data_IF_787265580658
#
_entry.id   IF_787265580658
#
_cell.length_a   1.000
_cell.length_b   1.000
_cell.length_c   1.000
_cell.angle_alpha   90.00
_cell.angle_beta   90.00
_cell.angle_gamma   90.00
#
_symmetry.space_group_name_H-M   'P 1'
#
loop_
_entity.id
_entity.type
_entity.pdbx_description
1 polymer ?
#
# COMPACT_ATOMS: atom_id res chain seq x y z
N UNK A 1 28.28 0.69 2.49
CA UNK A 1 27.32 1.53 3.40
C UNK A 1 28.02 2.91 3.43
N UNK A 2 26.71 3.62 3.25
CA UNK A 2 27.45 5.03 4.30
C UNK A 2 26.69 5.53 5.26
N UNK A 3 27.34 5.42 6.42
CA UNK A 3 25.86 6.66 7.68
C UNK A 3 25.80 7.95 6.84
N UNK A 4 24.43 8.45 6.83
CA UNK A 4 24.09 9.69 6.02
C UNK A 4 23.45 10.06 7.20
N UNK A 5 23.49 11.20 7.63
CA UNK A 5 22.84 11.95 8.89
C UNK A 5 21.36 12.30 8.08
N UNK A 6 20.42 11.88 8.98
CA UNK A 6 19.27 12.07 8.21
C UNK A 6 18.64 13.31 7.18
N UNK A 7 19.44 14.81 7.93
CA UNK A 7 18.47 15.68 7.30
C UNK A 7 19.61 15.75 5.85
N UNK A 8 20.61 15.34 6.06
CA UNK A 8 21.13 14.91 4.51
C UNK A 8 20.50 13.55 3.43
N UNK A 9 19.93 12.72 3.78
CA UNK A 9 19.56 11.53 2.73
C UNK A 9 18.94 12.44 1.31
N UNK A 10 17.92 13.76 0.94
CA UNK A 10 17.65 14.17 0.01
C UNK A 10 19.08 14.38 -0.75
N UNK A 11 19.79 15.34 -0.44
CA UNK A 11 21.08 16.15 -0.43
C UNK A 11 22.06 14.44 -1.45
N UNK A 12 22.62 13.93 -0.58
CA UNK A 12 23.37 12.35 -0.60
C UNK A 12 22.28 11.72 -2.20
N UNK A 13 21.32 11.41 -2.26
CA UNK A 13 20.23 10.84 -3.25
C UNK A 13 20.60 11.90 -4.64
N UNK A 14 20.40 12.31 -4.51
CA UNK A 14 20.47 14.04 -5.56
C UNK A 14 21.87 13.79 -6.23
N UNK A 15 23.07 14.17 -4.96
CA UNK A 15 24.11 13.92 -5.76
C UNK A 15 24.57 12.73 -6.52
N UNK A 16 23.88 11.39 -6.31
CA UNK A 16 24.64 10.40 -6.43
C UNK A 16 23.70 9.28 -7.62
N UNK A 17 22.54 9.89 -7.68
CA UNK A 17 21.22 9.71 -8.90
C UNK A 17 22.09 9.69 -10.09
N UNK A 18 22.07 10.97 -10.22
CA UNK A 18 22.87 11.13 -11.64
C UNK A 18 24.23 10.16 -12.59
N UNK A 19 25.02 9.89 -11.50
CA UNK A 19 26.10 8.72 -11.91
C UNK A 19 26.05 7.12 -12.48
N UNK A 20 25.26 7.28 -13.07
CA UNK A 20 24.46 6.11 -14.10
C UNK A 20 25.72 4.93 -13.80
N UNK A 21 26.82 5.06 -14.61
CA UNK A 21 28.19 4.58 -14.80
C UNK A 21 28.87 4.05 -13.56
N UNK A 22 28.36 4.63 -12.55
CA UNK A 22 29.18 3.90 -10.82
C UNK A 22 28.43 3.30 -9.76
N UNK A 23 28.12 3.79 -8.57
CA UNK A 23 27.28 3.78 -7.69
C UNK A 23 26.00 4.03 -8.28
N UNK A 24 25.30 4.92 -8.72
CA UNK A 24 24.20 5.46 -8.95
C UNK A 24 24.08 6.22 -7.75
N UNK A 25 22.66 5.89 -7.91
CA UNK A 25 21.07 6.27 -7.06
C UNK A 25 21.91 4.79 -6.27
N UNK A 26 20.68 5.22 -4.77
CA UNK A 26 21.12 4.07 -3.43
C UNK A 26 19.90 2.82 -3.86
N UNK A 27 20.22 1.97 -3.65
CA UNK A 27 19.85 0.68 -3.65
C UNK A 27 18.89 0.28 -2.41
N UNK A 28 19.24 0.61 -1.34
CA UNK A 28 18.08 0.37 0.41
C UNK A 28 19.05 1.85 0.97
N UNK A 29 17.96 2.25 1.66
CA UNK A 29 17.81 3.57 2.61
C UNK A 29 16.93 3.15 3.64
N UNK A 30 17.49 2.95 5.13
CA UNK A 30 17.11 2.48 6.28
C UNK A 30 17.89 1.13 6.90
N UNK A 31 17.10 0.21 7.67
CA UNK A 31 17.24 -0.62 8.42
C UNK A 31 18.02 -1.76 7.51
N UNK A 32 18.97 -2.17 7.59
CA UNK A 32 20.18 -3.52 7.52
C UNK A 32 19.12 -5.00 7.18
N UNK A 33 18.56 -5.27 7.56
CA UNK A 33 17.63 -6.12 7.61
C UNK A 33 16.92 -6.20 6.67
N UNK A 34 16.61 -5.72 6.14
CA UNK A 34 15.89 -5.44 4.45
C UNK A 34 16.66 -6.22 3.55
N UNK A 35 17.69 -6.35 3.65
CA UNK A 35 19.35 -6.34 2.84
C UNK A 35 19.52 -7.85 3.45
N UNK A 36 19.25 -8.53 4.36
CA UNK A 36 19.73 -9.57 5.24
C UNK A 36 21.36 -9.63 6.14
N UNK A 37 21.26 -7.97 5.94
CA UNK A 37 22.60 -7.69 6.95
C UNK A 37 22.09 -7.37 8.05
N UNK A 38 22.29 -8.47 9.13
CA UNK A 38 22.30 -8.74 10.70
C UNK A 38 23.16 -7.70 11.71
N UNK A 39 24.57 -7.65 11.29
CA UNK A 39 25.50 -6.71 11.62
C UNK A 39 26.01 -5.78 10.78
N UNK A 40 26.28 -4.39 11.19
CA UNK A 40 26.71 -4.07 10.83
C UNK A 40 28.39 -3.73 11.25
N UNK A 41 28.76 -4.26 12.15
CA UNK A 41 29.83 -4.66 12.73
C UNK A 41 30.70 -5.46 12.09
N UNK A 42 30.26 -6.32 11.55
CA UNK A 42 30.79 -7.55 10.42
C UNK A 42 30.62 -7.35 9.03
N UNK A 43 31.77 -6.05 8.40
CA UNK A 43 31.89 -6.25 6.74
C UNK A 43 32.36 -6.97 6.51
N UNK A 44 31.34 -7.69 4.99
CA UNK A 44 32.29 -9.20 4.47
C UNK A 44 33.32 -8.67 3.46
N UNK A 45 33.29 -7.12 3.30
CA UNK A 45 33.93 -6.40 2.41
C UNK A 45 34.71 -5.02 2.79
N UNK A 46 35.53 -4.67 2.91
CA UNK A 46 36.37 -3.56 3.61
C UNK A 46 36.10 -3.43 4.75
N UNK A 47 36.63 -1.92 5.76
CA UNK A 47 36.68 -1.66 6.91
C UNK A 47 34.99 -1.46 7.31
N UNK A 48 34.82 -1.25 9.00
CA UNK A 48 33.92 -1.03 9.16
C UNK A 48 33.78 0.25 9.59
N UNK A 49 32.40 0.48 9.39
CA UNK A 49 32.04 2.17 9.92
C UNK A 49 31.64 2.70 11.19
N UNK A 50 31.48 3.66 11.46
CA UNK A 50 31.00 3.89 12.59
C UNK A 50 29.70 4.85 12.66
N UNK A 51 28.76 4.18 13.06
CA UNK A 51 27.60 5.36 12.97
C UNK A 51 27.25 5.85 14.08
N UNK A 52 26.62 7.30 14.02
CA UNK A 52 26.65 8.39 15.22
C UNK A 52 24.85 8.66 15.18
N UNK A 53 24.70 8.91 16.41
CA UNK A 53 22.93 9.09 16.42
C UNK A 53 22.38 9.82 15.73
N UNK A 54 21.20 9.99 14.94
CA UNK A 54 20.70 10.40 13.96
C UNK A 54 21.34 10.39 12.24
N UNK A 55 22.30 8.97 12.46
CA UNK A 55 22.42 8.84 11.11
C UNK A 55 21.48 7.79 10.41
N UNK A 56 21.47 7.44 9.28
CA UNK A 56 20.73 6.69 8.42
C UNK A 56 21.46 5.65 7.32
N UNK A 57 21.94 4.47 7.63
CA UNK A 57 22.48 3.85 6.90
C UNK A 57 21.85 3.62 5.03
N UNK A 58 23.10 3.93 4.35
CA UNK A 58 22.76 4.33 3.07
C UNK A 58 23.16 3.28 2.29
N UNK A 59 22.58 2.04 1.34
CA UNK A 59 23.56 1.93 0.88
C UNK A 59 23.53 1.40 -0.73
N UNK A 60 24.68 1.50 -1.88
CA UNK A 60 24.63 1.48 -3.38
C UNK A 60 25.36 0.13 -3.68
N UNK A 61 24.93 -0.13 -4.76
CA UNK A 61 25.62 -1.79 -5.76
C UNK A 61 26.70 -1.46 -5.60
N UNK A 62 27.54 -2.16 -5.72
CA UNK A 62 28.98 -2.06 -5.55
C UNK A 62 29.58 -2.80 -6.37
N UNK A 63 30.92 -2.86 -7.29
CA UNK A 63 31.68 -3.44 -8.32
C UNK A 63 31.84 -5.33 -7.85
N UNK A 64 32.38 -5.16 -6.56
CA UNK A 64 32.71 -6.36 -5.77
C UNK A 64 31.56 -7.51 -5.94
N UNK A 65 30.03 -7.14 -6.45
CA UNK A 65 29.09 -8.08 -7.30
C UNK A 65 29.62 -9.03 -8.11
N UNK A 66 31.00 -8.64 -8.89
CA UNK A 66 31.07 -9.50 -9.82
C UNK A 66 32.44 -10.35 -9.07
N UNK A 67 32.75 -10.15 -8.05
CA UNK A 67 33.46 -11.04 -7.34
C UNK A 67 32.69 -12.57 -6.67
N UNK A 68 31.61 -12.00 -5.96
CA UNK A 68 30.09 -12.93 -5.81
C UNK A 68 30.33 -13.53 -6.53
N UNK A 69 29.77 -13.15 -7.68
CA UNK A 69 29.30 -14.08 -8.88
C UNK A 69 30.37 -14.83 -9.42
N UNK A 70 31.67 -14.59 -9.30
CA UNK A 70 32.85 -15.73 -9.70
C UNK A 70 32.79 -16.84 -8.38
N UNK A 71 32.71 -16.36 -6.77
CA UNK A 71 32.59 -17.18 -5.96
C UNK A 71 31.52 -17.96 -6.24
N UNK A 72 30.10 -17.50 -6.49
CA UNK A 72 29.18 -18.46 -6.25
C UNK A 72 29.26 -19.44 -7.06
N UNK A 73 29.76 -18.82 -8.78
CA UNK A 73 29.52 -20.33 -9.72
C UNK A 73 30.42 -21.18 -9.62
N UNK A 74 31.62 -21.12 -8.50
CA UNK A 74 32.35 -21.85 -8.48
C UNK A 74 33.49 -21.92 -9.79
N UNK A 75 33.66 -21.08 -10.33
CA UNK A 75 34.67 -20.96 -11.41
C UNK A 75 36.09 -21.93 -10.87
N UNK A 76 36.16 -22.87 -11.64
CA UNK A 76 37.69 -23.21 -11.43
C UNK A 76 38.82 -22.81 -11.39
N UNK A 77 38.71 -21.74 -12.36
CA UNK A 77 39.90 -20.22 -12.36
C UNK A 77 38.93 -19.45 -12.56
N UNK A 78 39.45 -17.84 -11.51
CA UNK A 78 39.67 -16.68 -12.07
C UNK A 78 40.04 -15.53 -11.42
N UNK A 79 40.06 -14.64 -12.02
CA UNK A 79 41.49 -13.49 -11.39
C UNK A 79 40.71 -12.28 -11.58
N UNK A 80 40.70 -11.81 -10.54
CA UNK A 80 40.38 -10.77 -9.86
C UNK A 80 41.36 -9.69 -9.73
N UNK A 81 40.53 -8.20 -9.08
CA UNK A 81 41.32 -7.16 -8.06
C UNK A 81 40.65 -7.95 -6.39
N UNK A 82 41.96 -7.70 -5.78
CA UNK A 82 41.86 -7.37 -3.40
C UNK A 82 40.85 -6.20 -3.89
N UNK A 83 39.93 -6.05 -2.71
CA UNK A 83 38.88 -5.25 -2.14
C UNK A 83 39.91 -3.85 -1.93
N UNK A 84 39.84 -2.66 -2.93
CA UNK A 84 40.71 -1.49 -2.33
C UNK A 84 41.82 -1.54 -3.45
N UNK A 85 42.16 -2.46 -3.83
CA UNK A 85 43.27 -2.14 -4.74
C UNK A 85 42.91 -2.22 -6.59
N UNK A 86 42.11 -0.98 -6.42
CA UNK A 86 41.60 -1.30 -7.56
C UNK A 86 42.71 -0.89 -9.33
N UNK A 87 41.74 -1.00 -10.69
CA UNK A 87 42.82 -0.68 -11.49
C UNK A 87 42.54 0.82 -11.55
N UNK A 88 43.70 1.59 -11.51
CA UNK A 88 43.61 3.38 -11.48
C UNK A 88 43.81 3.11 -13.70
N UNK A 89 42.96 4.06 -14.05
CA UNK A 89 42.65 4.25 -15.90
C UNK A 89 43.08 5.80 -15.93
N UNK A 90 43.54 6.01 -17.03
CA UNK A 90 43.54 7.26 -17.77
C UNK A 90 41.99 8.04 -18.16
N UNK A 91 41.09 7.09 -18.11
CA UNK A 91 40.02 7.59 -18.40
C UNK A 91 39.44 8.68 -16.96
N UNK A 92 39.53 9.84 -17.23
CA UNK A 92 39.02 10.89 -16.60
C UNK A 92 37.47 10.80 -16.19
N UNK A 93 36.76 10.76 -14.98
CA UNK A 93 35.78 10.88 -14.68
C UNK A 93 35.24 12.49 -15.38
N UNK A 94 35.07 12.28 -16.75
CA UNK A 94 33.78 13.68 -17.09
C UNK A 94 32.56 13.15 -17.10
N UNK A 95 32.52 13.08 -15.75
CA UNK A 95 30.51 13.58 -15.24
C UNK A 95 29.98 14.78 -15.68
N UNK A 96 29.97 14.65 -16.47
CA UNK A 96 28.43 15.74 -17.00
C UNK A 96 27.62 14.65 -16.92
N UNK A 97 26.35 15.30 -16.24
CA UNK A 97 25.21 14.83 -16.01
C UNK A 97 24.01 14.67 -17.45
N UNK A 98 24.03 13.79 -17.52
CA UNK A 98 23.14 13.85 -18.16
C UNK A 98 22.56 14.75 -18.47
N UNK A 99 21.68 15.56 -19.41
CA UNK A 99 21.31 16.91 -19.29
C UNK A 99 19.20 16.29 -19.99
N UNK A 100 19.51 14.77 -20.14
CA UNK A 100 18.34 14.36 -19.97
C UNK A 100 17.74 13.37 -18.97
N UNK A 101 18.55 13.32 -17.42
CA UNK A 101 17.56 13.11 -16.34
C UNK A 101 16.72 14.41 -15.97
N UNK A 102 15.75 14.35 -16.69
CA UNK A 102 14.88 15.33 -16.32
C UNK A 102 13.62 14.94 -15.32
N UNK A 103 13.85 13.77 -14.52
CA UNK A 103 13.31 13.37 -13.05
C UNK A 103 14.04 13.59 -12.13
N UNK A 104 13.46 14.44 -11.15
CA UNK A 104 14.10 14.46 -9.59
C UNK A 104 13.84 13.12 -8.68
N UNK A 105 14.57 12.65 -8.30
CA UNK A 105 13.77 11.33 -7.29
C UNK A 105 13.87 12.39 -5.92
N UNK A 106 12.35 11.86 -5.26
CA UNK A 106 12.27 12.23 -3.90
C UNK A 106 12.36 11.06 -2.87
N UNK A 107 13.25 11.54 -1.84
CA UNK A 107 13.11 10.65 -0.59
C UNK A 107 12.01 10.50 0.11
N UNK A 108 11.09 9.36 0.59
CA UNK A 108 9.72 9.10 1.24
C UNK A 108 10.19 8.35 2.29
N UNK A 109 10.03 8.67 3.52
CA UNK A 109 9.96 7.50 4.95
C UNK A 109 8.36 6.66 5.02
N UNK A 110 8.94 5.71 4.79
CA UNK A 110 7.79 4.77 4.97
C UNK A 110 7.60 3.90 6.12
N UNK A 111 8.97 3.87 6.37
CA UNK A 111 8.01 3.20 8.04
C UNK A 111 9.30 3.79 8.55
N UNK A 112 9.04 4.08 10.20
CA UNK A 112 10.26 4.45 11.49
C UNK A 112 10.84 3.32 11.90
N UNK A 113 10.01 2.13 12.19
CA UNK A 113 10.75 1.02 12.83
C UNK A 113 10.34 -0.47 11.85
N UNK A 114 10.90 -1.11 11.39
CA UNK A 114 12.48 -1.16 11.25
C UNK A 114 12.06 0.60 10.20
N UNK A 115 13.01 0.87 10.58
CA UNK A 115 13.24 2.60 10.01
C UNK A 115 13.31 1.80 7.98
N UNK A 116 12.52 2.71 7.41
CA UNK A 116 12.56 2.63 5.93
C UNK A 116 12.38 3.76 5.45
N UNK A 117 13.02 4.00 3.91
CA UNK A 117 12.76 4.96 2.89
C UNK A 117 12.77 4.19 1.74
N UNK A 118 11.58 5.28 1.00
CA UNK A 118 11.55 4.69 -0.77
C UNK A 118 11.72 5.76 -1.18
N UNK A 119 12.00 5.58 -2.65
CA UNK A 119 12.49 6.34 -3.62
C UNK A 119 11.38 7.00 -4.82
N UNK A 120 10.85 7.65 -5.51
CA UNK A 120 10.06 7.93 -6.58
C UNK A 120 10.49 9.17 -7.10
N UNK A 121 9.98 9.41 -8.60
CA UNK A 121 10.10 11.35 -9.05
C UNK A 121 9.54 11.74 -8.29
N UNK A 122 9.91 12.95 -8.34
CA UNK A 122 8.44 14.06 -7.99
C UNK A 122 7.80 14.51 -9.05
N UNK A 123 8.05 14.21 -10.03
CA UNK A 123 6.45 13.96 -11.22
C UNK A 123 5.68 12.89 -10.84
N UNK A 124 6.06 11.74 -10.34
CA UNK A 124 4.98 10.54 -10.07
C UNK A 124 4.34 11.01 -8.60
N UNK A 125 5.30 11.28 -7.72
CA UNK A 125 4.80 11.81 -6.76
C UNK A 125 3.70 13.06 -6.41
N UNK A 126 3.91 14.39 -7.32
CA UNK A 126 2.65 15.31 -7.80
C UNK A 126 1.93 14.38 -8.67
N UNK A 127 1.71 13.54 -9.26
CA UNK A 127 0.79 12.92 -9.65
C UNK A 127 -0.21 11.94 -8.67
N UNK A 128 0.84 11.20 -7.94
CA UNK A 128 -0.08 10.51 -6.82
C UNK A 128 -0.54 11.64 -5.90
N UNK A 129 -0.14 12.39 -5.44
CA UNK A 129 -0.50 13.46 -4.54
C UNK A 129 -2.46 14.57 -5.27
N UNK A 130 -2.32 14.61 -7.01
CA UNK A 130 -3.35 14.60 -7.29
C UNK A 130 -4.16 13.55 -7.29
N UNK A 131 -4.14 12.58 -7.14
CA UNK A 131 -4.90 11.36 -7.04
C UNK A 131 -5.83 11.75 -5.69
N UNK A 132 -4.80 11.53 -4.76
CA UNK A 132 -5.28 11.70 -3.33
C UNK A 132 -6.09 13.21 -2.76
N UNK A 133 -5.78 14.85 -3.54
CA UNK A 133 -6.73 15.67 -3.83
C UNK A 133 -8.15 15.21 -4.75
N UNK A 134 -8.02 14.82 -5.90
CA UNK A 134 -9.51 14.16 -6.57
C UNK A 134 -10.45 13.16 -5.76
N UNK A 135 -9.65 12.29 -5.28
CA UNK A 135 -10.33 11.79 -3.65
C UNK A 135 -10.97 12.27 -2.76
N UNK A 136 -10.31 13.06 -2.24
CA UNK A 136 -10.33 13.59 -0.75
C UNK A 136 -11.87 14.99 -1.19
N UNK A 137 -12.46 15.18 -2.48
CA UNK A 137 -13.51 15.83 -1.89
C UNK A 137 -14.76 15.33 -1.26
N UNK A 138 -15.34 15.87 -0.64
CA UNK A 138 -16.86 15.53 0.33
C UNK A 138 -17.87 15.77 -0.29
N UNK A 139 -18.55 15.22 -1.35
CA UNK A 139 -19.51 14.99 -1.57
C UNK A 139 -20.93 15.10 -0.62
N UNK A 140 -20.72 14.34 0.58
CA UNK A 140 -21.66 14.35 1.72
C UNK A 140 -21.63 15.18 2.87
N UNK A 141 -20.47 16.24 2.65
CA UNK A 141 -20.19 17.14 3.59
C UNK A 141 -20.23 16.93 4.96
N UNK A 142 -19.63 15.15 5.12
CA UNK A 142 -19.55 15.08 6.12
C UNK A 142 -18.50 15.30 7.10
N UNK A 143 -17.66 16.17 6.47
CA UNK A 143 -16.72 17.05 7.80
C UNK A 143 -15.05 16.24 7.31
N UNK A 144 -14.92 15.72 6.34
CA UNK A 144 -13.99 14.53 6.02
C UNK A 144 -12.96 15.45 5.19
N UNK A 145 -13.03 16.87 5.03
CA UNK A 145 -11.73 17.34 4.57
C UNK A 145 -11.19 17.86 5.42
N UNK A 146 -11.90 17.75 7.07
CA UNK A 146 -10.75 18.02 8.12
C UNK A 146 -10.23 17.18 8.64
N UNK A 147 -10.02 15.97 7.91
CA UNK A 147 -9.54 14.48 8.67
C UNK A 147 -8.28 14.02 7.45
N UNK A 148 -8.12 14.90 6.29
CA UNK A 148 -7.32 14.57 5.00
C UNK A 148 -5.94 14.79 5.92
N UNK A 149 -4.80 14.02 6.00
CA UNK A 149 -3.66 13.98 5.72
C UNK A 149 -2.51 14.15 4.74
N UNK A 150 -1.80 14.86 4.76
CA UNK A 150 -0.98 14.83 3.39
C UNK A 150 -0.38 13.84 3.27
N UNK A 151 -0.13 13.22 1.89
CA UNK A 151 0.70 12.46 1.31
C UNK A 151 0.46 10.62 2.32
N UNK A 152 -0.73 10.76 2.67
CA UNK A 152 -0.50 9.17 2.88
C UNK A 152 -1.14 8.64 2.13
N UNK A 153 -1.35 8.54 1.01
CA UNK A 153 -1.59 7.91 -0.51
C UNK A 153 -0.07 7.61 -0.66
N UNK A 154 0.45 8.53 -0.77
CA UNK A 154 1.71 8.19 -1.36
C UNK A 154 2.73 7.53 -0.90
N UNK A 155 2.58 7.68 0.59
CA UNK A 155 2.88 6.66 1.78
C UNK A 155 2.36 5.17 1.64
N UNK A 156 0.98 4.79 1.72
CA UNK A 156 0.97 4.00 1.70
C UNK A 156 0.89 3.28 0.60
N UNK A 157 0.98 3.58 -0.77
CA UNK A 157 1.47 3.06 -1.62
C UNK A 157 2.89 2.58 -2.11
N UNK A 158 3.42 3.77 -2.02
CA UNK A 158 4.88 3.09 -1.51
C UNK A 158 4.89 2.24 -0.77
N UNK A 159 4.72 1.70 0.50
CA UNK A 159 4.72 0.66 1.50
C UNK A 159 3.94 -0.36 0.65
N UNK A 160 2.86 -0.54 0.06
CA UNK A 160 2.31 -1.62 -0.62
C UNK A 160 3.33 -2.11 -1.80
N UNK A 161 3.97 -1.07 -2.43
CA UNK A 161 4.65 -1.58 -3.49
C UNK A 161 5.96 -2.04 -3.15
N UNK A 162 6.73 -2.13 -1.83
CA UNK A 162 7.73 -2.95 -1.46
C UNK A 162 7.12 -4.27 -0.89
N UNK A 163 5.65 -4.40 -0.46
CA UNK A 163 5.05 -6.00 0.14
C UNK A 163 5.13 -6.94 -1.24
N UNK A 164 5.13 -8.17 -0.94
CA UNK A 164 5.10 -9.51 -1.56
C UNK A 164 3.95 -10.04 -1.18
N UNK A 165 2.93 -9.52 -0.15
CA UNK A 165 1.94 -10.31 0.05
C UNK A 165 0.96 -9.44 1.04
N UNK A 166 -0.19 -8.98 0.39
CA UNK A 166 -1.26 -8.05 0.76
C UNK A 166 -2.34 -9.06 1.28
N UNK A 167 -2.48 -8.30 2.85
CA UNK A 167 -4.00 -9.29 3.33
C UNK A 167 -5.06 -7.48 3.03
N UNK A 168 -6.03 -8.07 2.23
CA UNK A 168 -7.31 -6.79 2.20
C UNK A 168 -8.70 -7.49 2.94
N UNK A 169 -8.75 -6.25 3.45
CA UNK A 169 -10.80 -6.72 4.37
C UNK A 169 -11.45 -5.55 4.02
N UNK A 170 -12.46 -5.54 4.06
CA UNK A 170 -14.01 -4.75 3.08
C UNK A 170 -15.09 -5.26 3.90
N UNK A 171 -15.97 -4.59 4.19
CA UNK A 171 -17.31 -5.16 4.45
C UNK A 171 -17.62 -4.35 5.33
N UNK A 172 -18.63 -3.74 5.45
CA UNK A 172 -19.46 -2.75 6.33
C UNK A 172 -21.03 -3.20 6.40
N UNK A 173 -21.66 -3.94 7.53
CA UNK A 173 -22.90 -4.31 7.66
C UNK A 173 -23.79 -2.76 8.06
N UNK A 174 -23.94 -2.26 6.93
CA UNK A 174 -24.57 -0.60 7.36
C UNK A 174 -26.31 -0.72 7.66
N UNK A 175 -26.69 -1.87 6.69
CA UNK A 175 -28.32 -2.23 6.92
C UNK A 175 -28.54 -2.91 7.65
N UNK A 176 -28.59 -3.41 9.45
CA UNK A 176 -28.67 -4.34 10.10
C UNK A 176 -30.18 -4.92 9.78
N UNK A 177 -31.28 -4.55 8.99
CA UNK A 177 -32.66 -5.10 8.94
C UNK A 177 -32.35 -5.46 7.41
N UNK A 178 -31.94 -5.98 6.91
CA UNK A 178 -31.64 -6.26 5.52
C UNK A 178 -30.76 -7.70 5.02
N UNK A 179 -31.07 -8.47 4.07
CA UNK A 179 -29.78 -9.37 4.43
C UNK A 179 -29.49 -9.65 2.40
N UNK A 180 -28.16 -9.10 2.35
CA UNK A 180 -26.98 -9.25 3.34
C UNK A 180 -27.49 -7.46 3.36
N UNK A 181 -26.94 -7.47 4.84
CA UNK A 181 -26.39 -6.22 5.88
C UNK A 181 -25.16 -5.19 4.91
N UNK A 182 -24.82 -5.80 4.24
CA UNK A 182 -23.66 -5.03 3.49
C UNK A 182 -24.05 -4.00 2.67
N UNK A 183 -23.07 -3.16 2.31
CA UNK A 183 -23.27 -1.66 1.67
C UNK A 183 -22.18 -1.98 0.13
N UNK A 184 -22.55 -1.29 -0.35
CA UNK A 184 -21.74 -1.19 -2.10
C UNK A 184 -20.70 -0.17 -2.12
N UNK A 185 -20.45 0.07 -1.05
CA UNK A 185 -19.01 1.02 -0.67
C UNK A 185 -18.33 -0.02 0.28
N UNK A 186 -16.05 -0.31 -0.38
CA UNK A 186 -15.52 -1.33 -0.10
C UNK A 186 -15.11 -2.39 -0.53
N UNK A 187 -16.37 -3.04 -1.09
CA UNK A 187 -15.86 -4.22 -2.25
C UNK A 187 -15.54 -4.07 -3.62
N UNK A 188 -15.87 -2.60 -4.35
CA UNK A 188 -15.42 -2.45 -5.12
C UNK A 188 -13.81 -1.92 -5.53
N UNK A 189 -13.68 -1.15 -4.49
CA UNK A 189 -12.60 -0.61 -4.41
C UNK A 189 -11.10 -2.14 -3.76
N UNK A 190 -11.68 -2.88 -2.95
CA UNK A 190 -10.90 -3.76 -2.80
C UNK A 190 -10.69 -4.75 -3.95
N UNK A 191 -11.49 -5.19 -4.67
CA UNK A 191 -11.53 -5.90 -5.44
C UNK A 191 -10.55 -5.41 -6.94
N UNK A 192 -10.69 -3.71 -7.39
CA UNK A 192 -9.41 -2.79 -8.17
C UNK A 192 -8.35 -3.37 -7.65
N UNK A 193 -8.23 -3.19 -6.20
CA UNK A 193 -6.75 -2.93 -5.27
C UNK A 193 -6.37 -4.40 -5.71
N UNK A 194 -6.73 -5.06 -5.29
CA UNK A 194 -6.82 -6.92 -5.36
C UNK A 194 -6.27 -7.37 -6.84
N UNK A 195 -6.93 -6.82 -8.08
CA UNK A 195 -6.59 -6.78 -9.29
C UNK A 195 -5.61 -6.38 -9.54
N UNK A 196 -5.13 -5.39 -9.06
CA UNK A 196 -4.25 -4.59 -9.23
C UNK A 196 -2.28 -5.11 -8.76
N UNK A 197 -2.60 -5.88 -7.40
CA UNK A 197 -1.56 -6.04 -6.77
C UNK A 197 -1.38 -7.57 -7.44
N UNK A 198 -2.58 -8.39 -7.66
CA UNK A 198 -1.78 -9.33 -8.43
C UNK A 198 -1.44 -9.44 -10.01
N UNK A 199 -1.43 -8.28 -10.57
CA UNK A 199 -1.13 -8.01 -11.88
C UNK A 199 0.74 -7.60 -11.94
N UNK A 200 0.88 -7.09 -10.36
CA UNK A 200 2.22 -6.40 -10.19
C UNK A 200 2.91 -7.66 -9.73
N UNK A 201 2.18 -9.06 -9.40
CA UNK A 201 2.94 -10.47 -9.21
C UNK A 201 2.92 -10.45 -7.64
N UNK A 202 2.11 -9.64 -7.08
CA UNK A 202 2.01 -10.00 -5.13
C UNK A 202 0.94 -10.82 -4.82
N UNK A 203 0.84 -11.37 -3.96
CA UNK A 203 -0.05 -12.41 -3.14
C UNK A 203 -0.74 -12.17 -2.48
N UNK A 204 -2.60 -11.89 -2.92
CA UNK A 204 -3.23 -11.47 -2.34
C UNK A 204 -4.00 -12.74 -1.61
N UNK A 205 -4.90 -11.84 -0.67
CA UNK A 205 -6.09 -12.49 -0.01
C UNK A 205 -6.67 -11.34 0.73
N UNK A 206 -7.95 -11.83 0.95
CA UNK A 206 -9.30 -11.21 1.28
C UNK A 206 -9.76 -11.95 2.35
N UNK A 207 -9.35 -11.15 3.66
CA UNK A 207 -10.11 -11.35 4.92
C UNK A 207 -11.80 -10.82 5.11
N UNK A 208 -12.62 -11.27 5.39
CA UNK A 208 -13.54 -11.09 5.79
C UNK A 208 -14.66 -11.59 6.58
N UNK A 209 -15.63 -11.11 7.39
CA UNK A 209 -16.69 -12.01 8.53
C UNK A 209 -16.95 -13.12 7.63
N UNK A 210 -16.89 -14.26 8.64
CA UNK A 210 -17.75 -15.37 8.58
C UNK A 210 -19.12 -15.57 7.95
N UNK A 211 -20.05 -15.09 8.31
CA UNK A 211 -21.23 -14.54 8.01
C UNK A 211 -21.00 -14.12 6.41
N UNK A 212 -20.28 -13.79 5.82
CA UNK A 212 -20.33 -12.84 4.56
C UNK A 212 -19.58 -13.65 3.77
N UNK A 213 -18.60 -14.57 4.45
CA UNK A 213 -17.38 -15.24 3.24
C UNK A 213 -17.83 -15.68 1.61
N UNK A 214 -19.34 -16.64 2.17
CA UNK A 214 -20.21 -17.16 0.71
C UNK A 214 -20.73 -16.40 0.27
N UNK A 215 -20.81 -15.20 -0.01
CA UNK A 215 -21.54 -13.81 -0.53
C UNK A 215 -20.76 -13.11 -1.41
N UNK A 216 -19.56 -13.45 -0.47
CA UNK A 216 -18.01 -12.19 -1.15
C UNK A 216 -17.18 -13.24 -2.03
N UNK A 217 -17.65 -14.37 -1.47
CA UNK A 217 -17.08 -16.04 -2.82
C UNK A 217 -18.17 -15.49 -3.91
N UNK A 218 -19.01 -15.67 -3.78
CA UNK A 218 -20.25 -15.51 -5.14
C UNK A 218 -19.79 -14.24 -6.12
N UNK A 219 -19.80 -13.10 -5.22
CA UNK A 219 -19.31 -11.70 -6.11
C UNK A 219 -17.54 -11.84 -6.89
N UNK A 220 -16.98 -12.71 -6.34
CA UNK A 220 -15.33 -12.54 -6.74
C UNK A 220 -15.68 -13.96 -7.63
N UNK A 221 -16.71 -15.02 -8.17
CA UNK A 221 -17.07 -15.91 -8.97
C UNK A 221 -17.51 -14.82 -10.26
N UNK A 222 -18.37 -14.03 -9.79
CA UNK A 222 -19.57 -13.24 -10.97
C UNK A 222 -18.44 -12.21 -11.85
N UNK A 223 -17.18 -12.26 -10.71
CA UNK A 223 -16.59 -11.11 -11.36
C UNK A 223 -15.47 -11.52 -12.11
N UNK A 224 -15.16 -12.84 -12.22
CA UNK A 224 -14.30 -13.61 -12.98
C UNK A 224 -15.47 -13.44 -14.42
N UNK A 225 -16.55 -14.24 -13.83
CA UNK A 225 -17.47 -14.98 -15.12
C UNK A 225 -17.51 -13.15 -15.99
N UNK A 226 -17.81 -12.11 -15.31
CA UNK A 226 -18.16 -11.19 -16.45
C UNK A 226 -17.17 -10.20 -16.40
N UNK A 227 -15.64 -10.60 -16.59
CA UNK A 227 -14.41 -10.12 -16.82
C UNK A 227 -13.83 -9.23 -15.91
N UNK A 228 -14.93 -8.62 -14.77
CA UNK A 228 -14.17 -8.03 -14.10
C UNK A 228 -12.69 -8.11 -13.65
N UNK A 229 -12.39 -9.09 -13.01
CA UNK A 229 -11.23 -9.84 -12.42
C UNK A 229 -10.98 -10.81 -13.20
N UNK A 230 -9.42 -10.89 -13.66
CA UNK A 230 -9.14 -12.00 -14.50
C UNK A 230 -8.41 -13.52 -13.33
N UNK A 231 -8.34 -13.27 -12.24
CA UNK A 231 -8.13 -14.24 -11.08
C UNK A 231 -8.65 -14.16 -10.06
N UNK A 232 -8.79 -15.21 -9.49
CA UNK A 232 -10.05 -15.16 -8.30
C UNK A 232 -8.96 -14.66 -6.86
N UNK A 233 -9.30 -14.35 -6.00
CA UNK A 233 -8.70 -14.21 -4.87
C UNK A 233 -9.11 -14.66 -3.87
N UNK A 234 -7.90 -15.36 -2.89
CA UNK A 234 -8.53 -16.04 -1.70
C UNK A 234 -8.92 -15.78 -0.87
N UNK A 235 -10.11 -16.08 -0.20
CA UNK A 235 -10.97 -15.85 0.91
C UNK A 235 -10.54 -16.53 2.06
N UNK A 236 -10.73 -15.33 3.49
CA UNK A 236 -9.82 -15.84 4.32
C UNK A 236 -11.46 -15.59 5.63
N UNK A 237 -11.25 -15.95 6.44
CA UNK A 237 -11.93 -15.69 7.89
C UNK A 237 -11.06 -15.68 9.23
N UNK A 238 -11.89 -14.67 10.03
CA UNK A 238 -11.39 -14.33 11.50
C UNK A 238 -12.23 -14.31 12.61
N UNK A 239 -11.97 -14.87 13.49
CA UNK A 239 -12.76 -15.14 14.37
C UNK A 239 -12.39 -14.51 16.35
N UNK A 240 -11.05 -14.55 16.43
CA UNK A 240 -10.67 -13.95 17.27
C UNK A 240 -10.73 -15.23 18.93
N UNK A 241 -11.12 -16.22 18.73
CA UNK A 241 -11.45 -17.22 19.38
C UNK A 241 -10.35 -17.87 20.21
N UNK A 242 -8.96 -17.51 20.36
CA UNK A 242 -7.92 -18.00 21.39
C UNK A 242 -7.34 -16.77 21.21
N UNK A 243 -6.50 -17.14 22.51
CA UNK A 243 -5.12 -16.14 22.57
C UNK A 243 -3.89 -16.15 21.59
N UNK A 244 -3.46 -14.86 21.29
CA UNK A 244 -2.43 -15.13 20.30
C UNK A 244 -2.77 -15.64 18.88
N UNK A 245 -4.05 -15.45 18.48
CA UNK A 245 -4.75 -15.66 17.45
C UNK A 245 -4.47 -14.95 16.26
N UNK A 246 -4.08 -13.89 16.66
CA UNK A 246 -4.04 -12.50 15.31
C UNK A 246 -2.60 -12.98 15.13
N UNK A 247 -1.72 -12.80 15.98
CA UNK A 247 -0.18 -13.38 15.66
C UNK A 247 0.15 -14.54 15.15
N UNK A 248 -0.88 -15.89 15.21
CA UNK A 248 -0.84 -17.00 14.47
C UNK A 248 -1.80 -16.80 13.13
N UNK A 249 -2.46 -16.02 12.99
CA UNK A 249 -2.76 -15.52 11.73
C UNK A 249 -1.95 -15.11 10.83
N UNK A 250 -1.06 -13.95 11.01
CA UNK A 250 -0.41 -13.35 10.49
C UNK A 250 0.75 -13.86 10.08
N UNK A 251 1.58 -14.81 11.08
CA UNK A 251 2.91 -15.40 11.35
C UNK A 251 2.68 -16.81 10.57
N UNK A 252 4.05 -17.45 9.79
CA UNK A 252 3.90 -18.66 10.10
C UNK A 252 4.42 -19.45 11.65
N UNK A 253 3.63 -20.42 11.70
CA UNK A 253 3.58 -21.11 12.76
C UNK A 253 3.49 -20.37 14.41
N UNK A 254 2.91 -18.68 14.08
CA UNK A 254 3.38 -17.60 15.17
C UNK A 254 4.47 -16.94 15.42
N UNK A 255 5.62 -17.40 14.20
CA UNK A 255 7.00 -17.12 14.51
C UNK A 255 6.47 -15.30 13.80
N UNK A 256 6.72 -14.27 15.24
CA UNK A 256 6.74 -12.64 14.73
C UNK A 256 8.10 -12.49 13.53
N UNK A 257 8.80 -13.24 13.40
CA UNK A 257 10.01 -12.91 12.35
C UNK A 257 9.49 -13.52 11.33
N UNK A 258 8.50 -14.20 10.51
CA UNK A 258 8.14 -15.27 9.82
C UNK A 258 6.46 -14.55 9.46
N UNK A 259 6.51 -13.23 8.80
CA UNK A 259 4.64 -12.73 8.55
C UNK A 259 4.83 -13.46 7.48
N UNK A 260 3.36 -13.89 7.03
CA UNK A 260 3.03 -14.34 6.08
C UNK A 260 2.52 -13.45 5.08
N UNK A 261 2.12 -11.74 5.60
CA UNK A 261 1.88 -10.99 5.25
C UNK A 261 2.09 -9.71 5.62
N UNK A 262 2.91 -8.84 4.45
CA UNK A 262 3.95 -7.71 4.20
C UNK A 262 3.31 -6.23 4.99
N UNK A 263 1.20 -6.34 4.13
CA UNK A 263 0.56 -5.64 4.18
C UNK A 263 -0.57 -5.48 4.35
N UNK A 264 -1.09 -5.14 5.42
CA UNK A 264 -2.79 -5.04 5.65
C UNK A 264 -3.36 -3.91 4.86
N UNK A 265 -4.44 -4.03 4.54
CA UNK A 265 -5.13 -2.83 3.98
C UNK A 265 -6.76 -3.29 4.61
N UNK A 266 -7.58 -1.92 5.23
CA UNK A 266 -9.24 -2.42 5.48
C UNK A 266 -9.34 -0.76 4.53
N UNK A 267 -10.49 -1.89 3.98
CA UNK A 267 -11.42 -0.66 3.05
C UNK A 267 -12.52 -0.61 3.21
N UNK A 268 -13.34 0.26 3.92
CA UNK A 268 -14.80 0.29 4.27
C UNK A 268 -15.13 -0.98 5.70
N UNK A 269 -14.35 -0.67 6.10
CA UNK A 269 -14.36 -2.13 6.86
C UNK A 269 -14.97 -0.76 8.04
N UNK A 270 -15.64 -1.31 9.23
CA UNK A 270 -16.09 -1.13 9.88
C UNK A 270 -15.24 -1.27 11.63
N UNK A 271 -14.45 -0.36 12.01
CA UNK A 271 -13.73 -0.64 12.99
C UNK A 271 -14.21 -0.12 14.81
N UNK A 272 -13.33 -0.92 15.74
CA UNK A 272 -14.13 -0.92 16.92
C UNK A 272 -14.07 0.48 17.36
N UNK A 273 -14.99 1.10 17.84
CA UNK A 273 -14.53 2.76 18.88
C UNK A 273 -14.25 2.17 20.23
N UNK A 274 -13.47 3.05 21.28
CA UNK A 274 -12.93 3.20 22.49
C UNK A 274 -14.17 2.31 23.43
N UNK A 275 -15.56 2.05 23.11
CA UNK A 275 -15.89 1.02 24.47
C UNK A 275 -15.97 -0.02 23.76
N UNK A 276 -15.14 -0.35 22.41
CA UNK A 276 -15.36 -2.05 21.89
C UNK A 276 -16.52 -2.48 21.08
N UNK A 277 -17.58 -1.69 20.95
CA UNK A 277 -18.59 -1.58 19.77
C UNK A 277 -18.20 -1.13 18.62
N UNK A 278 -18.82 -1.65 17.79
CA UNK A 278 -19.04 -0.98 16.29
C UNK A 278 -20.09 -0.47 15.56
N UNK A 279 -19.90 0.80 15.27
CA UNK A 279 -21.13 1.76 14.99
C UNK A 279 -21.33 2.08 13.31
N UNK A 280 -22.22 2.06 12.91
CA UNK A 280 -22.76 2.88 11.63
C UNK A 280 -22.29 4.58 12.11
N UNK A 281 -22.41 5.02 11.19
CA UNK A 281 -22.31 7.09 10.89
C UNK A 281 -23.41 7.24 12.07
N UNK A 282 -25.09 6.29 11.77
CA UNK A 282 -26.28 6.40 12.84
C UNK A 282 -25.99 6.47 14.27
N UNK A 283 -25.46 5.65 14.75
CA UNK A 283 -24.95 5.33 16.23
C UNK A 283 -25.25 3.90 16.35
N UNK A 284 -25.60 3.25 15.35
CA UNK A 284 -26.23 1.70 15.52
C UNK A 284 -25.11 0.76 16.07
N UNK A 285 -25.31 -0.04 17.22
CA UNK A 285 -24.23 -0.95 17.35
C UNK A 285 -24.77 -2.12 16.21
N UNK A 286 -23.36 -2.54 15.66
CA UNK A 286 -23.19 -3.68 14.46
C UNK A 286 -22.65 -4.87 14.89
N UNK A 287 -21.97 -4.71 16.90
CA UNK A 287 -20.95 -5.75 17.49
C UNK A 287 -21.20 -7.04 17.01
N UNK A 288 -22.47 -7.37 16.82
CA UNK A 288 -23.52 -8.91 16.78
C UNK A 288 -23.55 -9.34 15.10
N UNK A 289 -23.12 -8.85 14.11
CA UNK A 289 -22.17 -8.34 12.62
C UNK A 289 -21.05 -8.29 12.29
N UNK A 290 -20.24 -8.06 13.43
CA UNK A 290 -18.66 -7.95 13.02
C UNK A 290 -18.01 -8.70 13.42
N UNK A 291 -17.34 -9.38 13.03
CA UNK A 291 -16.10 -10.54 13.67
C UNK A 291 -14.94 -8.99 13.98
N UNK A 292 -13.52 -9.15 14.82
CA UNK A 292 -12.99 -8.74 15.39
C UNK A 292 -12.41 -9.01 14.50
N UNK A 293 -11.99 -8.63 13.17
CA UNK A 293 -10.63 -8.61 12.42
C UNK A 293 -9.90 -7.46 12.40
N UNK A 294 -10.42 -6.30 13.31
CA UNK A 294 -9.29 -5.46 13.64
C UNK A 294 -8.42 -5.66 14.72
N UNK A 295 -8.50 -6.79 15.21
CA UNK A 295 -7.23 -7.58 16.01
C UNK A 295 -6.14 -7.67 15.33
N UNK A 296 -6.01 -8.15 14.05
CA UNK A 296 -5.30 -8.31 13.46
C UNK A 296 -4.41 -6.91 13.15
N UNK A 297 -5.32 -5.40 13.05
CA UNK A 297 -4.49 -4.59 12.97
C UNK A 297 -3.53 -4.07 13.90
N UNK A 298 -3.95 -4.51 15.32
CA UNK A 298 -3.49 -4.36 16.70
C UNK A 298 -2.00 -5.11 16.86
N UNK A 299 -2.76 -6.49 16.53
CA UNK A 299 -1.31 -7.35 16.62
C UNK A 299 -0.57 -7.21 15.62
N UNK A 300 -0.81 -6.52 13.79
CA UNK A 300 0.86 -5.83 12.97
C UNK A 300 1.49 -5.33 13.75
N UNK A 301 0.89 -4.13 14.65
CA UNK A 301 1.70 -3.09 14.64
C UNK A 301 2.80 -3.65 16.23
N UNK A 302 2.66 -4.93 16.85
CA UNK A 302 3.87 -5.71 17.08
C UNK A 302 4.65 -6.57 16.49
N UNK A 303 4.40 -6.81 15.07
CA UNK A 303 4.91 -7.63 14.14
C UNK A 303 5.80 -6.99 13.01
N UNK A 304 7.64 -6.58 13.49
CA UNK A 304 7.89 -6.45 13.13
C UNK A 304 7.85 -6.76 11.23
N UNK A 305 7.54 -5.53 10.49
CA UNK A 305 7.63 -5.94 8.84
C UNK A 305 6.02 -5.57 8.22
N UNK A 306 5.56 -5.97 9.01
CA UNK A 306 4.03 -5.97 8.86
C UNK A 306 3.77 -4.41 8.38
N UNK A 307 3.23 -3.77 7.34
CA UNK A 307 2.56 -2.34 7.41
C UNK A 307 0.91 -2.59 7.23
N UNK A 308 0.32 -1.50 8.38
CA UNK A 308 -1.16 -1.52 7.77
C UNK A 308 -1.71 -0.26 7.07
N UNK A 309 -2.70 0.12 6.37
CA UNK A 309 -3.48 0.92 5.91
C UNK A 309 -4.99 1.11 5.72
N UNK A 310 -5.17 1.83 6.38
CA UNK A 310 -7.08 1.94 6.96
C UNK A 310 -7.22 2.99 5.09
N UNK A 311 -8.60 2.74 5.09
CA UNK A 311 -9.17 3.19 3.92
C UNK A 311 -10.69 3.90 3.97
N UNK A 312 -11.11 4.73 4.62
CA UNK A 312 -12.49 4.86 4.84
C UNK A 312 -12.78 6.66 4.70
N UNK A 313 -14.27 7.33 4.61
CA UNK A 313 -14.90 8.44 4.32
C UNK A 313 -15.46 8.78 5.52
N UNK A 314 -15.93 8.06 6.44
CA UNK A 314 -17.07 8.53 7.99
C UNK A 314 -16.32 8.65 9.27
N UNK A 315 -14.81 8.22 9.02
CA UNK A 315 -14.17 8.09 10.61
C UNK A 315 -14.42 6.92 11.59
N UNK A 316 -15.24 5.92 11.37
CA UNK A 316 -15.58 4.89 11.86
C UNK A 316 -15.05 3.54 11.42
N UNK A 317 -13.96 3.37 10.12
CA UNK A 317 -13.88 2.51 8.97
C UNK A 317 -12.15 2.13 10.00
N UNK A 318 -12.12 0.61 9.90
CA UNK A 318 -10.66 -0.16 10.59
C UNK A 318 -9.53 1.21 9.78
N UNK A 319 -8.57 1.54 10.36
CA UNK A 319 -7.47 2.47 10.15
C UNK A 319 -7.62 3.69 10.82
N UNK A 320 -8.83 4.17 10.92
CA UNK A 320 -9.40 5.63 10.84
C UNK A 320 -8.71 6.48 12.52
N UNK A 321 -8.63 5.16 13.08
CA UNK A 321 -8.22 5.96 14.63
C UNK A 321 -6.58 6.59 14.49
N UNK A 322 -6.06 6.55 13.53
CA UNK A 322 -5.23 8.18 13.44
C UNK A 322 -5.65 9.58 13.54
N UNK A 323 -6.63 9.87 13.19
CA UNK A 323 -7.64 10.93 12.54
C UNK A 323 -8.81 11.01 13.75
N UNK A 324 -8.66 10.17 14.63
CA UNK A 324 -9.89 10.36 15.67
C UNK A 324 -10.39 11.22 16.04
N UNK A 325 -9.60 11.81 16.78
CA UNK A 325 -9.85 13.40 17.26
C UNK A 325 -10.44 14.66 16.51
N UNK A 326 -9.72 14.28 15.17
CA UNK A 326 -10.45 14.74 14.08
C UNK A 326 -11.81 14.53 14.19
N UNK A 327 -12.26 13.25 13.96
CA UNK A 327 -13.45 12.24 13.65
C UNK A 327 -14.39 12.88 14.67
N UNK A 328 -13.93 13.00 16.26
CA UNK A 328 -14.81 13.29 17.17
C UNK A 328 -15.14 14.99 17.12
N UNK A 329 -14.15 16.07 16.26
CA UNK A 329 -14.66 16.95 16.09
C UNK A 329 -16.09 17.69 15.12
N UNK A 330 -15.41 16.66 13.84
CA UNK A 330 -15.95 17.42 13.00
C UNK A 330 -16.90 16.56 12.10
N UNK A 331 -17.14 15.12 12.40
CA UNK A 331 -17.58 14.18 12.23
C UNK A 331 -19.31 14.37 12.59
N UNK A 332 -20.27 14.28 12.21
CA UNK A 332 -21.82 13.57 13.16
C UNK A 332 -21.65 12.44 13.79
N UNK A 333 -21.83 12.67 15.22
CA UNK A 333 -21.60 11.90 16.21
C UNK A 333 -20.08 10.98 16.23
N UNK A 334 -19.63 11.42 15.91
CA UNK A 334 -17.52 11.22 16.06
C UNK A 334 -17.21 10.93 17.22
N UNK A 335 -18.12 11.77 18.79
CA UNK A 335 -17.78 11.07 19.89
C UNK A 335 -18.32 9.66 20.11
N UNK A 336 -18.35 9.12 19.63
CA UNK A 336 -18.96 7.51 19.56
C UNK A 336 -19.01 6.95 18.81
N UNK A 337 -18.81 7.06 17.72
CA UNK A 337 -18.72 6.25 16.30
C UNK A 337 -16.94 6.09 15.99
N UNK A 338 -15.74 6.92 16.74
CA UNK A 338 -14.30 7.19 16.01
C UNK A 338 -13.97 5.89 16.01
N UNK A 339 -13.38 5.26 15.61
CA UNK A 339 -12.45 4.15 15.19
C UNK A 339 -11.60 4.17 16.33
N UNK A 340 -11.21 3.60 16.99
CA UNK A 340 -10.12 3.49 18.43
C UNK A 340 -8.71 2.99 17.63
N UNK A 341 -8.91 2.25 16.94
CA UNK A 341 -7.45 1.60 15.83
C UNK A 341 -6.51 2.31 14.92
N UNK A 342 -5.85 2.52 15.26
CA UNK A 342 -5.16 3.19 13.91
C UNK A 342 -4.58 2.29 12.96
N UNK A 343 -4.43 2.63 11.57
CA UNK A 343 -3.19 2.02 10.68
C UNK A 343 -2.22 3.09 10.41
N UNK A 344 -0.72 2.78 10.11
CA UNK A 344 0.29 3.11 9.86
C UNK A 344 0.20 4.49 8.76
N UNK A 345 -1.02 4.21 7.72
CA UNK A 345 -1.46 5.01 6.71
C UNK A 345 -2.89 4.99 6.96
N UNK A 346 -3.37 6.57 6.80
CA UNK A 346 -4.92 6.28 6.43
C UNK A 346 -5.33 7.76 5.70
N UNK A 347 -5.79 6.87 4.54
CA UNK A 347 -6.35 7.38 3.09
C UNK A 347 -8.01 8.16 3.80
N UNK A 348 -7.83 8.97 3.85
CA UNK A 348 -9.57 9.15 4.07
C UNK A 348 -10.41 10.02 2.17
N UNK A 349 -10.96 9.46 1.93
CA UNK A 349 -11.41 9.31 0.59
C UNK A 349 -13.23 10.21 0.64
N UNK A 350 -13.96 10.68 0.09
CA UNK A 350 -14.99 10.82 -0.42
C UNK A 350 -16.07 9.52 -0.20
N UNK A 351 -15.58 8.53 -1.06
CA UNK A 351 -16.15 7.49 -1.15
C UNK A 351 -15.16 6.62 -1.04
N UNK A 352 -14.93 5.55 0.00
CA UNK A 352 -13.66 4.36 0.09
C UNK A 352 -13.42 3.61 -1.09
N UNK A 353 -14.44 3.26 -2.09
CA UNK A 353 -13.84 2.72 -3.09
C UNK A 353 -13.00 3.48 -3.89
N UNK A 354 -13.18 5.05 -4.20
CA UNK A 354 -12.45 6.04 -4.77
C UNK A 354 -11.16 6.08 -4.29
N UNK A 355 -10.91 6.16 -2.95
CA UNK A 355 -9.76 5.51 -2.13
C UNK A 355 -8.56 4.74 -2.81
N UNK A 356 -9.58 2.98 -2.82
CA UNK A 356 -9.24 1.82 -3.17
C UNK A 356 -8.71 1.85 -5.07
N UNK A 357 -9.05 2.81 -5.87
CA UNK A 357 -8.81 3.37 -7.12
C UNK A 357 -7.65 3.59 -7.45
N UNK A 358 -7.75 5.31 -6.26
CA UNK A 358 -6.61 5.92 -6.29
C UNK A 358 -5.13 4.93 -5.75
N UNK A 359 -5.21 4.19 -4.89
CA UNK A 359 -4.06 3.43 -4.46
C UNK A 359 -3.39 2.62 -5.77
N UNK A 360 -4.78 1.20 -6.63
CA UNK A 360 -4.60 0.87 -8.04
C UNK A 360 -4.18 2.04 -8.72
N UNK A 361 -4.17 3.43 -9.02
CA UNK A 361 -3.68 3.82 -10.01
C UNK A 361 -2.33 4.62 -9.17
N UNK A 362 -2.22 5.21 -8.28
CA UNK A 362 -0.60 5.23 -7.62
C UNK A 362 0.49 3.89 -7.51
N UNK A 363 0.00 3.03 -7.53
CA UNK A 363 0.32 1.29 -7.97
C UNK A 363 1.10 1.46 -9.20
N UNK A 364 0.40 1.84 -10.00
CA UNK A 364 0.61 2.05 -11.66
C UNK A 364 1.51 3.59 -11.88
N UNK A 365 1.38 3.98 -11.14
CA UNK A 365 2.65 5.05 -11.55
C UNK A 365 3.76 5.04 -10.59
N UNK A 366 3.75 4.46 -9.78
CA UNK A 366 4.95 3.89 -8.59
C UNK A 366 5.56 2.95 -9.48
N UNK A 367 4.98 1.71 -10.87
CA UNK A 367 5.36 0.86 -11.09
C UNK A 367 6.38 1.17 -12.87
N UNK A 368 5.64 1.96 -13.23
CA UNK A 368 5.84 3.02 -14.14
C UNK A 368 6.92 4.19 -13.89
N UNK A 369 7.24 4.27 -13.15
CA UNK A 369 8.33 5.16 -12.83
C UNK A 369 9.70 4.69 -12.69
N UNK A 370 10.99 5.23 -13.71
CA UNK A 370 12.24 4.39 -13.41
C UNK A 370 12.77 4.08 -12.22
N UNK A 371 12.99 5.59 -11.58
CA UNK A 371 13.33 5.48 -10.22
C UNK A 371 13.23 4.89 -8.99
N UNK A 372 11.88 4.71 -9.17
CA UNK A 372 10.77 3.94 -8.15
C UNK A 372 11.34 2.06 -8.14
N UNK A 373 11.21 2.18 -9.82
CA UNK A 373 11.30 0.81 -10.41
C UNK A 373 13.01 -0.01 -10.21
N UNK A 374 13.90 1.00 -10.17
CA UNK A 374 15.19 0.82 -9.91
C UNK A 374 15.27 0.29 -8.35
N UNK A 375 14.76 0.93 -7.75
CA UNK A 375 14.89 1.20 -6.10
C UNK A 375 14.51 0.17 -5.70
N UNK A 376 13.04 -0.68 -6.16
CA UNK A 376 12.26 -1.70 -5.53
C UNK A 376 12.90 -3.25 -6.35
N UNK A 377 13.68 -2.95 -7.65
CA UNK A 377 14.87 -4.16 -7.40
C UNK A 377 15.89 -4.30 -7.08
N UNK A 378 16.49 -3.19 -6.51
CA UNK A 378 18.30 -2.86 -5.86
C UNK A 378 18.69 -3.42 -6.77
N UNK A 379 18.66 -3.35 -8.15
CA UNK A 379 19.53 -3.39 -9.07
C UNK A 379 19.98 -2.42 -9.72
N UNK A 380 20.94 -2.33 -10.45
CA UNK A 380 21.49 -1.03 -12.01
C UNK A 380 21.20 -2.26 -13.07
N UNK A 381 20.60 -1.04 -14.21
CA UNK A 381 20.00 -1.93 -15.48
C UNK A 381 18.50 -0.97 -15.94
N UNK A 382 17.87 -1.49 -16.66
CA UNK A 382 17.06 -1.02 -17.42
C UNK A 382 15.79 -1.32 -16.68
N UNK A 383 14.92 -0.76 -16.62
CA UNK A 383 13.51 -0.68 -16.01
C UNK A 383 12.58 -1.77 -16.80
N UNK A 384 12.16 -2.50 -15.89
CA UNK A 384 11.14 -3.76 -16.53
C UNK A 384 9.87 -3.56 -17.08
N UNK A 385 9.74 -2.69 -17.98
CA UNK A 385 8.53 -1.98 -18.31
C UNK A 385 7.51 -2.82 -19.67
N UNK A 386 8.11 -4.09 -19.77
CA UNK A 386 7.65 -5.14 -20.63
C UNK A 386 6.13 -5.76 -20.59
N UNK A 387 5.49 -5.29 -18.84
CA UNK A 387 4.26 -5.47 -18.44
C UNK A 387 3.59 -4.21 -18.10
N UNK A 388 4.07 -2.84 -18.85
CA UNK A 388 3.09 -2.09 -18.72
C UNK A 388 1.50 -1.99 -19.06
N UNK A 389 1.30 -2.96 -20.13
CA UNK A 389 -0.25 -3.13 -21.04
C UNK A 389 -0.97 -3.97 -19.83
N UNK A 390 -0.19 -5.07 -19.23
CA UNK A 390 -1.14 -6.07 -17.94
C UNK A 390 -1.36 -4.91 -17.07
N UNK A 391 -0.56 -3.93 -16.54
CA UNK A 391 -0.61 -3.24 -15.53
C UNK A 391 -1.76 -2.46 -15.95
N UNK A 392 -2.04 -1.64 -16.76
CA UNK A 392 -2.95 -0.60 -17.25
C UNK A 392 -4.19 -1.39 -17.72
N UNK A 393 -4.20 -2.59 -17.98
CA UNK A 393 -5.48 -3.78 -17.69
C UNK A 393 -5.72 -3.77 -16.82
N UNK A 394 -5.47 -3.90 -15.27
CA UNK A 394 -5.80 -4.38 -14.46
C UNK A 394 -6.59 -3.11 -13.29
N UNK A 395 -6.46 -1.78 -14.19
CA UNK A 395 -6.77 -0.41 -13.34
C UNK A 395 -8.20 -0.93 -13.14
N UNK A 396 -8.67 0.47 -12.65
CA UNK A 396 -10.10 0.52 -12.37
C UNK A 396 -10.97 1.17 -14.16
N UNK A 397 -12.23 0.92 -14.60
CA UNK A 397 -12.64 1.39 -15.65
C UNK A 397 -14.42 1.36 -15.44
N UNK A 398 -14.80 2.12 -16.39
CA UNK A 398 -16.17 2.79 -15.94
C UNK A 398 -17.52 1.50 -16.39
N UNK A 399 -16.34 0.70 -16.75
CA UNK A 399 -17.07 -0.48 -17.80
C UNK A 399 -16.93 -1.65 -16.68
N UNK A 400 -15.97 -1.42 -15.87
CA UNK A 400 -15.83 -2.60 -14.71
C UNK A 400 -16.16 -2.71 -13.65
N UNK A 401 -16.50 -0.93 -13.19
CA UNK A 401 -17.45 -0.48 -12.17
C UNK A 401 -18.83 -1.03 -12.66
N UNK A 402 -18.88 -0.53 -13.54
CA UNK A 402 -20.69 -0.79 -13.56
C UNK A 402 -21.02 -2.62 -13.65
N UNK A 403 -20.28 -3.04 -14.02
CA UNK A 403 -20.46 -4.66 -14.12
C UNK A 403 -20.37 -5.04 -12.69
N UNK A 404 -19.32 -4.38 -11.42
CA UNK A 404 -19.12 -4.67 -10.37
C UNK A 404 -20.95 -4.41 -9.54
N UNK A 405 -20.89 -3.36 -10.01
CA UNK A 405 -22.20 -2.87 -9.09
C UNK A 405 -23.21 -3.53 -9.51
N UNK A 406 -23.41 -3.66 -10.86
CA UNK A 406 -24.55 -5.05 -11.55
C UNK A 406 -24.46 -6.11 -10.53
N UNK A 407 -23.36 -6.69 -10.21
CA UNK A 407 -23.16 -7.82 -9.22
C UNK A 407 -23.54 -7.61 -8.05
N UNK A 408 -22.99 -6.50 -7.15
CA UNK A 408 -23.45 -6.05 -5.71
C UNK A 408 -24.90 -6.51 -5.61
N UNK A 409 -25.66 -5.45 -6.88
CA UNK A 409 -27.18 -5.10 -7.03
C UNK A 409 -28.07 -6.56 -7.10
N UNK A 410 -27.32 -7.59 -8.18
CA UNK A 410 -27.59 -9.08 -8.32
C UNK A 410 -27.77 -9.80 -6.62
N UNK A 411 -26.75 -9.43 -5.95
CA UNK A 411 -26.71 -10.13 -4.43
C UNK A 411 -27.25 -9.50 -3.26
N UNK A 412 -27.98 -8.32 -3.94
CA UNK A 412 -29.02 -7.48 -2.88
C UNK A 412 -28.23 -6.72 -2.08
N UNK A 413 -26.99 -6.05 -2.25
CA UNK A 413 -26.38 -5.33 -1.74
C UNK A 413 -26.54 -3.99 -1.97
N UNK A 414 -26.84 -2.81 -0.90
CA UNK A 414 -27.10 -1.23 -1.13
C UNK A 414 -26.33 -0.28 -0.92
N UNK A 415 -26.83 0.57 -1.19
CA UNK A 415 -26.15 2.07 -1.08
C UNK A 415 -26.25 1.87 0.68
N UNK A 416 -24.69 2.44 1.12
CA UNK A 416 -24.82 2.44 2.35
C UNK A 416 -25.62 3.91 3.24
N UNK A 417 -25.72 4.99 2.06
CA UNK A 417 -26.34 6.00 2.77
C UNK A 417 -27.88 6.12 2.78
N UNK A 418 -28.51 5.09 1.33
CA UNK A 418 -29.98 5.75 0.47
C UNK A 418 -30.91 4.33 0.99
N UNK A 419 -30.10 3.15 1.48
CA UNK A 419 -30.38 1.69 1.72
C UNK A 419 -31.29 0.91 0.21
N UNK A 420 -30.93 2.24 -0.86
CA UNK A 420 -31.71 1.80 -2.20
C UNK A 420 -31.14 0.55 -2.77
N UNK A 421 -31.67 -0.44 -3.43
CA UNK A 421 -30.97 -1.60 -4.12
C UNK A 421 -31.27 -1.35 -5.27
N UNK A 422 -30.05 -0.50 -6.19
CA UNK A 422 -29.46 0.18 -7.56
C UNK A 422 -28.23 0.63 -7.88
N UNK A 423 -27.77 0.75 -9.14
CA UNK A 423 -26.82 1.57 -9.59
C UNK A 423 -26.27 2.81 -9.03
N UNK A 424 -25.93 2.74 -7.53
CA UNK A 424 -25.36 4.22 -6.71
C UNK A 424 -24.16 3.27 -5.37
N UNK A 425 -23.54 4.25 -4.93
CA UNK A 425 -22.98 3.83 -4.38
C UNK A 425 -23.10 5.28 -3.06
N UNK A 426 -23.23 4.94 -1.85
CA UNK A 426 -23.26 6.29 -0.74
C UNK A 426 -24.30 7.46 -1.16
N UNK A 427 -25.56 7.02 -1.76
CA UNK A 427 -26.12 8.17 -2.48
C UNK A 427 -25.75 8.80 -3.94
N UNK A 428 -24.53 8.27 -4.16
CA UNK A 428 -24.09 9.19 -5.13
C UNK A 428 -24.57 8.10 -6.11
N UNK A 429 -25.37 8.93 -7.85
CA UNK A 429 -25.41 7.74 -8.53
C UNK A 429 -23.89 7.17 -9.35
N UNK A 430 -23.60 6.11 -10.04
CA UNK A 430 -22.94 5.92 -11.15
C UNK A 430 -22.56 6.70 -12.07
N UNK A 431 -23.54 6.79 -12.96
CA UNK A 431 -23.20 7.41 -14.34
C UNK A 431 -22.59 8.71 -14.67
N UNK A 432 -23.24 9.76 -13.21
CA UNK A 432 -22.80 11.21 -12.81
C UNK A 432 -21.59 11.00 -11.88
N UNK A 433 -21.05 10.06 -10.82
CA UNK A 433 -20.31 10.73 -9.90
C UNK A 433 -19.32 9.41 -10.10
N UNK A 434 -19.67 8.19 -10.10
CA UNK A 434 -18.71 7.03 -9.80
C UNK A 434 -17.83 7.40 -11.34
N UNK A 435 -18.34 6.92 -12.20
CA UNK A 435 -18.06 7.05 -13.44
C UNK A 435 -17.01 8.20 -13.90
N UNK A 436 -17.57 9.36 -13.62
CA UNK A 436 -16.87 10.51 -13.93
C UNK A 436 -14.94 10.59 -12.88
N UNK A 437 -15.68 10.17 -11.67
CA UNK A 437 -14.40 10.06 -10.83
C UNK A 437 -13.14 9.16 -11.33
N UNK A 438 -13.95 7.87 -11.80
CA UNK A 438 -12.83 6.70 -12.51
C UNK A 438 -12.23 7.45 -13.69
N UNK A 439 -13.38 8.11 -14.75
CA UNK A 439 -12.43 9.12 -15.80
C UNK A 439 -11.08 10.22 -15.14
N UNK A 440 -11.41 10.78 -13.99
CA UNK A 440 -10.52 11.76 -14.08
C UNK A 440 -9.53 11.12 -13.39
N UNK A 441 -9.25 10.11 -11.90
CA UNK A 441 -8.36 9.13 -11.96
C UNK A 441 -7.78 9.07 -12.64
N UNK A 442 -8.17 7.88 -13.91
CA UNK A 442 -7.79 7.59 -15.22
C UNK A 442 -6.49 8.76 -15.75
N UNK A 443 -7.18 10.01 -16.10
CA UNK A 443 -6.70 11.16 -16.92
C UNK A 443 -5.14 11.66 -16.11
N UNK A 444 -5.26 11.61 -14.51
CA UNK A 444 -4.32 11.64 -14.04
C UNK A 444 -3.66 10.24 -14.08
N UNK A 445 -3.61 9.18 -14.53
CA UNK A 445 -2.77 7.79 -14.32
C UNK A 445 -1.91 7.48 -15.17
N UNK A 446 -2.81 8.02 -16.63
CA UNK A 446 -2.30 7.08 -18.01
C UNK A 446 -1.70 8.40 -18.44
#
# INVERSE_FOLDING_TARGET
MRPIPQDKLEAAVLATHPMKKYHGAPVHIGSPGFLGIEDLQKTDYGDTVHIHPGDVPVFWACGVTGVEAVVSCKSPLAFTHSPGSMFITDVKNSDTPDPLTKEVPVVVQISSDPLLYSLVSQRMAERIRLLEEIVGIDPGNRGIKNLLIKDELLKSSLSLSHAKSVLITTGFPTHHQHVPPEETDGPPGALAMAATLQALGKKVAIVTDERSIDMHKKIIEDSIEQGVLKTAVPLLTYKGETPNCAVRFLCEDGDPTAPRFDHLVAIERTGRASDGNYYNARKVNLKHLVDPIDDLFVAAQAVPGISTTGIGDGGNELGTGKVKEGVKKYVRNGETIACDVPADFTVIAGVSNWGGYAVSCALYLLNTCEIHDRYLRKAIGFPKLSERETWAASLPSVRKEEKLLSILVDHGIRSGVTGNLGMEVDGLPFYDAHSDMIKRLLEVTL
#
